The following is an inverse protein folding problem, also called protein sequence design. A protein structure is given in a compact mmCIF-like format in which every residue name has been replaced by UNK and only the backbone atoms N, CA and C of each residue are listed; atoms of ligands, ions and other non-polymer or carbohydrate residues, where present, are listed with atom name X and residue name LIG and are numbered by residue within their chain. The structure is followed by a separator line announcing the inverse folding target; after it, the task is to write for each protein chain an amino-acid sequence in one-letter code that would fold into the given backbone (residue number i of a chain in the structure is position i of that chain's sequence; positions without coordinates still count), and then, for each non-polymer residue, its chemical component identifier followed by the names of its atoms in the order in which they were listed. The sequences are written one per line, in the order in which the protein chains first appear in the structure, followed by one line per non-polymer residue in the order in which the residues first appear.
data_IF_892519807167
#
_entry.id   IF_892519807167
#
_cell.length_a   1.000
_cell.length_b   1.000
_cell.length_c   1.000
_cell.angle_alpha   90.00
_cell.angle_beta   90.00
_cell.angle_gamma   90.00
#
_symmetry.space_group_name_H-M   'P 1'
#
loop_
_entity.id
_entity.type
_entity.pdbx_description
1 polymer ?
#
# COMPACT_ATOMS: atom_id res chain seq x y z
N UNK A 1 12.10 -12.42 7.18
CA UNK A 1 11.00 -11.66 8.23
C UNK A 1 10.10 -10.93 7.36
N UNK A 2 8.64 -10.94 7.69
CA UNK A 2 7.64 -10.48 6.90
C UNK A 2 7.62 -9.15 7.23
N UNK A 3 8.52 -8.63 8.45
CA UNK A 3 8.27 -6.62 8.72
C UNK A 3 9.66 -6.36 9.22
N UNK A 4 9.69 -5.36 9.53
CA UNK A 4 10.88 -4.87 10.53
C UNK A 4 10.43 -4.97 11.60
N UNK A 5 10.87 -5.67 12.96
CA UNK A 5 10.54 -5.72 14.13
C UNK A 5 10.65 -4.47 15.24
N UNK A 6 11.79 -4.36 14.60
CA UNK A 6 12.38 -3.43 15.76
C UNK A 6 12.34 -1.79 15.42
N UNK A 7 11.49 -1.09 14.58
CA UNK A 7 10.87 -0.26 14.27
C UNK A 7 9.44 0.06 14.55
N UNK A 8 9.50 1.41 16.20
CA UNK A 8 8.15 1.95 16.24
C UNK A 8 7.06 2.25 15.15
N UNK A 9 7.83 3.16 14.27
CA UNK A 9 6.62 3.52 13.22
C UNK A 9 6.21 2.09 12.09
N UNK A 10 6.84 1.23 11.76
CA UNK A 10 5.95 0.32 11.58
C UNK A 10 4.60 -0.68 12.54
N UNK A 11 3.61 -0.50 11.95
CA UNK A 11 2.64 -1.01 12.44
C UNK A 11 2.14 -1.64 11.08
N UNK A 12 2.33 -2.99 10.97
CA UNK A 12 1.67 -3.84 9.71
C UNK A 12 0.02 -4.47 10.11
N UNK A 13 -0.40 -4.58 9.44
CA UNK A 13 -2.02 -4.80 9.81
C UNK A 13 -2.34 -6.14 8.44
N UNK A 14 -2.61 -7.37 8.84
CA UNK A 14 -3.29 -8.50 7.81
C UNK A 14 -4.95 -8.60 7.95
N UNK A 15 -5.47 -8.71 7.05
CA UNK A 15 -7.15 -8.48 6.60
C UNK A 15 -7.34 -10.19 5.81
N UNK A 16 -8.45 -10.53 6.13
CA UNK A 16 -9.18 -11.69 5.22
C UNK A 16 -10.20 -11.25 5.38
N UNK A 17 -11.02 -11.49 4.48
CA UNK A 17 -12.55 -11.39 4.16
C UNK A 17 -12.91 -11.99 2.59
N UNK A 18 -13.57 -12.57 2.73
CA UNK A 18 -14.75 -13.07 1.77
C UNK A 18 -15.62 -12.26 0.74
N UNK A 19 -15.63 -11.22 1.83
CA UNK A 19 -16.46 -10.13 0.92
C UNK A 19 -15.54 -8.83 0.99
N UNK A 20 -15.28 -8.14 -0.02
CA UNK A 20 -14.82 -6.78 0.17
C UNK A 20 -15.88 -6.06 0.70
N UNK A 21 -15.31 -4.84 1.37
CA UNK A 21 -16.09 -3.56 2.59
C UNK A 21 -16.82 -3.18 0.95
N UNK A 22 -17.72 -2.14 0.68
CA UNK A 22 -18.13 -0.88 -0.14
C UNK A 22 -16.70 0.03 -0.33
N UNK A 23 -17.23 0.13 -1.58
CA UNK A 23 -15.66 1.27 -2.43
C UNK A 23 -15.95 2.74 -1.32
N UNK A 24 -17.52 3.27 -0.61
CA UNK A 24 -17.57 4.21 -0.14
C UNK A 24 -16.35 4.08 1.11
N UNK A 25 -15.50 2.73 1.88
CA UNK A 25 -15.16 2.61 2.81
C UNK A 25 -13.40 2.94 2.08
N UNK A 26 -12.81 2.72 0.96
CA UNK A 26 -11.60 2.99 0.45
C UNK A 26 -11.64 4.97 0.02
N UNK A 27 -12.83 5.39 -0.31
CA UNK A 27 -12.75 6.52 -0.38
C UNK A 27 -12.86 7.33 1.11
N UNK A 28 -13.36 7.32 2.08
CA UNK A 28 -12.92 7.56 3.51
C UNK A 28 -11.63 7.31 3.80
N UNK A 29 -10.98 6.18 3.73
CA UNK A 29 -9.51 5.92 4.08
C UNK A 29 -9.02 6.88 3.28
N UNK A 30 -9.07 7.68 1.88
CA UNK A 30 -7.85 8.51 0.97
C UNK A 30 -8.46 10.02 1.47
N UNK A 31 -9.60 10.27 1.99
CA UNK A 31 -9.92 11.80 2.53
C UNK A 31 -9.96 12.22 3.89
N UNK A 32 -10.05 10.99 4.70
CA UNK A 32 -10.26 11.69 6.09
C UNK A 32 -9.79 10.49 6.70
N UNK A 33 -9.72 11.10 8.24
CA UNK A 33 -9.02 10.17 9.31
C UNK A 33 -10.17 9.42 9.70
N UNK A 34 -9.96 7.84 9.53
CA UNK A 34 -10.55 6.94 9.52
C UNK A 34 -9.82 6.30 11.30
N UNK A 35 -11.09 5.84 11.85
CA UNK A 35 -10.65 5.51 13.63
C UNK A 35 -10.16 4.58 13.44
N UNK A 36 -9.42 3.94 13.83
CA UNK A 36 -9.22 2.25 14.10
C UNK A 36 -10.10 1.17 14.74
N UNK A 37 -11.28 1.76 15.92
CA UNK A 37 -11.73 1.57 16.20
C UNK A 37 -13.16 0.85 15.65
N UNK A 38 -13.57 1.85 14.38
CA UNK A 38 -14.30 1.40 13.71
C UNK A 38 -13.90 0.66 12.66
N UNK A 39 -12.84 1.01 12.17
CA UNK A 39 -12.37 -0.95 11.19
C UNK A 39 -12.48 -1.60 11.87
N UNK A 40 -12.23 -2.01 13.13
CA UNK A 40 -11.79 -3.34 13.88
C UNK A 40 -13.86 -3.72 14.33
N UNK A 41 -14.68 -2.76 14.14
CA UNK A 41 -15.97 -2.85 14.68
C UNK A 41 -16.53 -3.58 12.91
N UNK A 42 -15.92 -3.18 11.89
CA UNK A 42 -16.32 -3.15 10.71
C UNK A 42 -15.99 -4.78 10.26
N UNK A 43 -14.33 -4.88 10.81
CA UNK A 43 -14.06 -6.38 10.32
C UNK A 43 -14.52 -7.73 10.97
N UNK A 44 -14.66 -7.44 12.13
CA UNK A 44 -16.05 -8.13 13.62
C UNK A 44 -16.89 -8.63 12.80
N UNK A 45 -17.91 -7.33 12.31
CA UNK A 45 -19.33 -7.37 11.94
C UNK A 45 -19.72 -8.42 10.94
N UNK A 46 -18.20 -8.20 10.04
CA UNK A 46 -18.33 -9.02 8.38
C UNK A 46 -17.52 -10.38 8.86
N UNK A 47 -17.55 -10.57 9.76
CA UNK A 47 -16.90 -11.92 10.14
C UNK A 47 -15.68 -12.01 9.34
N UNK A 48 -14.45 -10.79 9.46
CA UNK A 48 -13.28 -11.32 9.07
C UNK A 48 -12.03 -11.57 9.79
N UNK A 49 -11.48 -12.01 9.71
CA UNK A 49 -10.32 -12.23 10.22
C UNK A 49 -9.19 -10.84 9.91
N UNK A 50 -8.53 -10.54 11.28
CA UNK A 50 -7.35 -10.08 10.97
C UNK A 50 -6.27 -9.98 12.31
N UNK A 51 -5.10 -9.87 11.59
CA UNK A 51 -3.98 -9.54 12.50
C UNK A 51 -3.27 -8.36 12.56
N UNK A 52 -3.00 -7.81 14.02
CA UNK A 52 -2.73 -6.34 14.32
C UNK A 52 -1.39 -6.71 15.12
N UNK A 53 -0.44 -6.13 14.57
CA UNK A 53 1.13 -6.01 14.82
C UNK A 53 1.56 -4.41 15.28
N UNK A 54 2.27 -4.75 16.44
CA UNK A 54 2.33 -3.36 17.13
C UNK A 54 0.86 -2.72 17.31
N UNK A 55 0.64 -1.34 17.50
CA UNK A 55 -0.46 -0.63 17.43
C UNK A 55 -1.37 -1.42 16.25
N UNK A 56 -1.10 -2.09 15.30
CA UNK A 56 -2.18 -2.26 14.60
C UNK A 56 -3.01 -1.48 13.59
N UNK A 57 -2.15 -0.61 13.22
CA UNK A 57 -2.51 0.52 12.52
C UNK A 57 -2.75 0.48 11.19
N UNK A 58 -2.17 -0.43 10.49
CA UNK A 58 -1.85 -0.67 8.91
C UNK A 58 -3.43 -1.91 8.53
N UNK A 59 -4.46 -2.32 9.49
CA UNK A 59 -5.25 -2.69 9.25
C UNK A 59 -6.18 -1.80 8.41
N UNK A 60 -6.48 -0.83 8.82
CA UNK A 60 -7.23 0.73 8.19
C UNK A 60 -6.44 0.60 6.72
N UNK A 61 -5.35 0.42 6.11
CA UNK A 61 -4.45 0.78 5.20
C UNK A 61 -5.35 -0.86 4.67
N UNK A 62 -5.62 -2.22 4.87
CA UNK A 62 -5.66 -3.48 4.33
C UNK A 62 -6.58 -3.52 4.23
N UNK A 63 -7.76 -2.83 5.17
CA UNK A 63 -8.67 -2.90 4.54
C UNK A 63 -9.83 -1.61 3.44
N UNK A 64 -9.07 -0.65 3.77
CA UNK A 64 -9.55 0.27 2.65
C UNK A 64 -8.44 -0.05 1.17
N UNK A 65 -7.32 -0.71 0.76
CA UNK A 65 -6.95 -1.24 -0.34
C UNK A 65 -7.77 -2.31 -0.57
N UNK A 66 -8.56 -3.35 0.17
CA UNK A 66 -9.64 -4.53 -0.14
C UNK A 66 -10.89 -3.82 -0.54
N UNK A 67 -10.97 -2.70 -0.22
CA UNK A 67 -12.34 -1.81 -0.08
C UNK A 67 -12.45 -1.46 -1.87
N UNK A 68 -11.39 -1.06 -2.42
CA UNK A 68 -11.08 -0.61 -3.47
C UNK A 68 -12.02 -1.30 -4.86
N UNK A 69 -12.71 -0.16 -5.02
CA UNK A 69 -13.03 -0.99 -6.38
C UNK A 69 -12.88 -0.18 -7.94
N UNK A 70 -11.77 -0.46 -8.83
CA UNK A 70 -11.82 0.25 -9.91
C UNK A 70 -12.50 0.93 -10.79
N UNK A 71 -12.33 2.05 -11.29
CA UNK A 71 -13.16 2.97 -12.55
C UNK A 71 -11.62 3.20 -13.26
N UNK A 72 -10.79 3.62 -12.67
CA UNK A 72 -9.54 3.84 -13.42
C UNK A 72 -8.30 3.91 -12.72
N UNK A 73 -7.12 3.24 -13.30
CA UNK A 73 -6.09 2.33 -12.40
C UNK A 73 -4.92 2.82 -13.42
N UNK A 74 -4.02 2.77 -13.31
CA UNK A 74 -2.42 2.85 -14.09
C UNK A 74 -1.68 1.27 -12.88
N UNK A 75 -0.85 1.44 -13.73
CA UNK A 75 0.36 0.14 -13.98
C UNK A 75 1.13 0.29 -12.94
N UNK A 76 2.00 -0.11 -12.04
CA UNK A 76 3.42 0.08 -11.18
C UNK A 76 3.91 -0.91 -11.68
N UNK A 77 5.45 -0.95 -12.20
CA UNK A 77 6.22 -2.41 -12.37
C UNK A 77 7.15 -2.45 -11.08
N UNK A 78 7.14 -3.19 -10.21
CA UNK A 78 8.00 -2.57 -9.09
C UNK A 78 9.30 -4.46 -9.63
N UNK A 79 10.21 -3.40 -9.81
CA UNK A 79 11.60 -4.43 -9.36
C UNK A 79 11.90 -4.59 -8.33
N UNK A 80 12.01 -6.13 -7.50
CA UNK A 80 13.31 -6.49 -6.39
C UNK A 80 14.35 -6.87 -6.58
N UNK A 81 15.42 -6.14 -5.91
CA UNK A 81 16.66 -6.39 -5.73
C UNK A 81 16.95 -8.05 -4.94
N UNK A 82 17.75 -8.82 -5.47
CA UNK A 82 18.32 -9.81 -4.52
C UNK A 82 18.58 -8.81 -3.02
N UNK A 83 18.46 -10.01 -1.64
CA UNK A 83 18.26 -9.29 -0.67
C UNK A 83 19.73 -8.59 -0.76
N UNK A 84 20.15 -7.49 0.35
CA UNK A 84 21.65 -7.04 -0.03
C UNK A 84 22.34 -6.28 -0.65
N UNK A 85 21.76 -6.70 -2.14
CA UNK A 85 22.19 -5.71 -3.31
C UNK A 85 21.36 -4.23 -3.13
N UNK A 86 22.48 -3.44 -3.21
CA UNK A 86 22.06 -1.60 -3.42
C UNK A 86 22.44 -1.73 -4.79
N UNK A 87 21.64 -0.86 -5.43
CA UNK A 87 21.82 0.19 -6.72
C UNK A 87 22.11 1.19 -6.39
N UNK A 88 23.10 1.76 -6.84
CA UNK A 88 23.47 3.32 -6.82
C UNK A 88 22.34 4.87 -6.81
N UNK A 89 22.60 5.66 -6.63
CA UNK A 89 21.51 6.49 -7.00
C UNK A 89 21.92 6.89 -8.41
N UNK A 90 22.79 6.75 -9.17
CA UNK A 90 23.05 6.95 -10.52
C UNK A 90 22.14 6.01 -11.42
N UNK A 91 22.67 4.89 -10.84
CA UNK A 91 22.14 4.03 -11.62
C UNK A 91 20.21 3.75 -11.53
N UNK A 92 19.94 4.14 -10.09
CA UNK A 92 18.43 4.50 -10.44
C UNK A 92 17.88 5.44 -10.97
N UNK A 93 18.58 6.65 -11.48
CA UNK A 93 18.41 7.99 -12.20
C UNK A 93 18.26 7.20 -13.96
N UNK A 94 19.33 6.58 -14.38
CA UNK A 94 19.41 6.37 -15.32
C UNK A 94 18.50 5.09 -15.85
N UNK A 95 18.52 4.53 -14.53
CA UNK A 95 16.76 3.76 -15.12
C UNK A 95 15.85 4.05 -15.53
N UNK A 96 15.41 5.15 -14.70
CA UNK A 96 13.77 6.03 -14.49
C UNK A 96 13.57 7.06 -15.64
N UNK A 97 15.01 7.50 -15.78
CA UNK A 97 15.06 8.51 -17.41
C UNK A 97 15.17 7.17 -18.66
N UNK A 98 14.88 6.15 -18.54
CA UNK A 98 15.19 5.21 -19.71
C UNK A 98 13.30 4.22 -19.73
N UNK A 99 12.95 4.59 -18.65
CA UNK A 99 11.72 3.90 -18.59
C UNK A 99 10.71 5.33 -18.88
N UNK A 100 10.92 6.38 -18.54
CA UNK A 100 10.59 7.64 -19.12
C UNK A 100 10.35 7.94 -20.79
N UNK A 101 11.51 7.30 -21.84
CA UNK A 101 11.51 7.36 -22.47
C UNK A 101 10.53 6.39 -23.32
N UNK A 102 9.89 5.35 -22.83
CA UNK A 102 8.85 4.01 -23.37
C UNK A 102 7.93 4.63 -23.76
N UNK A 103 7.11 4.80 -24.80
CA UNK A 103 5.78 5.20 -25.08
C UNK A 103 4.49 4.49 -23.76
N UNK A 104 3.45 5.14 -23.19
CA UNK A 104 2.88 4.64 -22.42
C UNK A 104 3.42 4.12 -20.99
N UNK A 105 4.99 4.92 -20.33
CA UNK A 105 4.70 5.05 -19.15
C UNK A 105 4.91 6.33 -18.94
N UNK A 106 4.87 6.78 -17.47
CA UNK A 106 4.98 8.25 -16.84
C UNK A 106 5.31 8.13 -15.43
N UNK A 107 5.58 9.37 -15.21
CA UNK A 107 6.24 9.82 -13.99
C UNK A 107 6.82 8.33 -13.19
N UNK A 108 8.02 8.41 -14.20
CA UNK A 108 9.16 7.85 -13.39
C UNK A 108 10.38 8.52 -13.12
N UNK A 109 10.25 9.69 -13.46
CA UNK A 109 11.44 11.08 -13.43
C UNK A 109 10.86 11.91 -12.72
N UNK A 110 10.90 12.65 -11.78
CA UNK A 110 10.92 14.12 -11.55
C UNK A 110 11.76 15.01 -11.95
N UNK A 111 11.23 16.09 -13.25
CA UNK A 111 12.24 17.38 -13.81
C UNK A 111 12.34 18.56 -13.11
N UNK A 112 11.16 18.66 -12.25
CA UNK A 112 10.99 20.27 -11.66
C UNK A 112 12.07 19.99 -10.65
N UNK A 113 12.11 21.18 -10.48
CA UNK A 113 13.15 21.77 -8.85
C UNK A 113 11.88 22.27 -7.98
#
# INVERSE_FOLDING_TARGET
MLYVKDNPDTNPGIVFLNIPPDKSFYNRCLREDVPQEEVEKLLEASGAGFVKINTGRGIIGATGAISWHPRRHTYELICYNQPRKTIDRETKIQIAELCDKFQGTFNNMDYRK
#
